data_IF_149278692064
#
_entry.id   IF_149278692064
#
_cell.length_a   1.000
_cell.length_b   1.000
_cell.length_c   1.000
_cell.angle_alpha   90.00
_cell.angle_beta   90.00
_cell.angle_gamma   90.00
#
_symmetry.space_group_name_H-M   'P 1'
#
loop_
_entity.id
_entity.type
_entity.pdbx_description
1 polymer ?
#
# COMPACT_ATOMS: atom_id res chain seq x y z
N UNK A 1 -3.11 24.32 -11.83
CA UNK A 1 -4.48 24.69 -12.62
C UNK A 1 -3.66 24.83 -14.01
N UNK A 2 -2.77 25.88 -13.78
CA UNK A 2 -1.94 26.25 -15.36
C UNK A 2 -1.94 24.87 -16.61
N UNK A 3 -1.73 23.62 -15.59
CA UNK A 3 -1.07 22.41 -16.83
C UNK A 3 -2.68 21.54 -16.79
N UNK A 4 -2.98 21.30 -15.97
CA UNK A 4 -4.32 20.21 -15.87
C UNK A 4 -5.63 20.95 -15.63
N UNK A 5 -5.55 22.21 -15.40
CA UNK A 5 -6.85 23.04 -15.23
C UNK A 5 -8.04 22.17 -14.42
N UNK A 6 -7.18 21.64 -13.06
CA UNK A 6 -7.78 20.85 -11.61
C UNK A 6 -7.17 22.17 -10.81
N UNK A 7 -8.36 22.37 -10.01
CA UNK A 7 -8.12 23.01 -8.61
C UNK A 7 -7.88 21.42 -7.12
N UNK A 8 -7.36 22.40 -6.73
CA UNK A 8 -6.80 21.02 -5.47
C UNK A 8 -6.96 21.98 -4.27
N UNK A 9 -7.00 21.10 -3.04
CA UNK A 9 -7.02 21.28 -1.91
C UNK A 9 -5.99 20.86 -0.88
N UNK A 10 -5.02 21.87 -0.30
CA UNK A 10 -3.91 21.49 -0.41
C UNK A 10 -3.67 21.35 1.85
N UNK A 11 -3.05 20.49 2.35
CA UNK A 11 -2.82 20.57 3.41
C UNK A 11 -1.36 20.57 4.03
N UNK A 12 -0.57 21.91 4.21
CA UNK A 12 0.96 21.95 4.85
C UNK A 12 1.08 21.54 6.00
N UNK A 13 1.83 20.88 6.87
CA UNK A 13 2.23 20.56 7.84
C UNK A 13 3.91 19.90 7.90
N UNK A 14 4.20 19.38 8.73
CA UNK A 14 5.78 19.15 9.45
C UNK A 14 5.61 17.46 9.04
N UNK A 15 4.36 16.76 9.06
CA UNK A 15 4.26 15.27 8.89
C UNK A 15 2.76 15.14 7.96
N UNK A 16 3.48 14.07 7.57
CA UNK A 16 2.29 13.61 6.85
C UNK A 16 0.56 13.32 6.90
N UNK A 17 0.45 13.21 8.45
CA UNK A 17 -0.39 13.04 9.23
C UNK A 17 -1.41 14.08 8.97
N UNK A 18 -0.60 15.27 10.14
CA UNK A 18 -1.17 16.74 9.99
C UNK A 18 -1.41 17.24 8.59
N UNK A 19 -1.02 17.18 7.93
CA UNK A 19 -0.89 17.28 5.99
C UNK A 19 -2.60 17.01 5.66
N UNK A 20 -3.00 15.30 6.23
CA UNK A 20 -3.74 14.69 5.50
C UNK A 20 -5.16 15.07 6.18
N UNK A 21 -5.08 15.40 7.64
CA UNK A 21 -6.17 15.72 7.90
C UNK A 21 -6.41 17.01 7.93
N UNK A 22 -5.41 17.95 7.73
CA UNK A 22 -5.89 19.65 6.94
C UNK A 22 -6.34 19.75 5.90
N UNK A 23 -5.83 18.68 4.73
CA UNK A 23 -6.35 18.82 3.38
C UNK A 23 -7.63 18.82 2.87
N UNK A 24 -8.37 18.31 3.95
CA UNK A 24 -10.04 18.27 3.63
C UNK A 24 -10.36 19.74 4.14
N UNK A 25 -9.96 20.34 5.63
CA UNK A 25 -10.49 21.57 5.76
C UNK A 25 -10.51 22.40 4.92
N UNK A 26 -9.45 21.86 3.87
CA UNK A 26 -9.14 23.08 2.93
C UNK A 26 -10.10 23.09 1.72
N UNK A 27 -11.16 22.31 1.64
CA UNK A 27 -11.82 22.37 0.97
C UNK A 27 -12.92 23.22 0.91
N UNK A 28 -13.63 23.77 -0.46
CA UNK A 28 -12.99 23.48 -2.25
C UNK A 28 -11.91 24.15 -2.31
N UNK A 29 -11.02 23.73 -3.16
CA UNK A 29 -9.72 24.84 -3.77
C UNK A 29 -8.83 25.53 -2.67
N UNK A 30 -8.68 25.80 -1.25
CA UNK A 30 -7.98 26.35 -0.44
C UNK A 30 -6.73 25.58 0.05
N UNK A 31 -5.86 26.75 0.58
CA UNK A 31 -4.70 25.87 1.67
C UNK A 31 -4.70 26.35 3.28
N UNK A 32 -4.54 25.10 3.94
CA UNK A 32 -4.07 24.77 5.50
C UNK A 32 -2.80 25.13 5.64
N UNK A 33 -2.31 25.71 6.54
CA UNK A 33 -1.04 25.64 7.23
C UNK A 33 -1.10 25.25 8.70
N UNK A 34 -1.07 23.73 9.17
CA UNK A 34 -0.41 23.38 10.73
C UNK A 34 0.75 24.27 10.69
N UNK A 35 0.91 25.01 11.72
CA UNK A 35 2.40 25.02 12.54
C UNK A 35 2.94 23.92 13.70
N UNK A 36 3.90 24.15 13.26
CA UNK A 36 5.09 22.94 14.33
C UNK A 36 4.49 22.95 15.53
N UNK A 37 3.87 24.29 16.00
CA UNK A 37 3.65 24.39 17.65
C UNK A 37 2.29 23.89 17.49
N UNK A 38 2.09 23.89 16.35
CA UNK A 38 -0.02 23.33 17.09
C UNK A 38 -0.14 21.63 16.59
N UNK A 39 0.97 21.61 15.59
CA UNK A 39 -0.01 20.35 15.44
C UNK A 39 -0.33 19.04 15.85
N UNK A 40 0.49 18.99 17.05
CA UNK A 40 -0.12 18.32 18.59
C UNK A 40 -1.06 18.37 19.07
N UNK A 41 -1.66 19.11 19.02
CA UNK A 41 -3.23 20.11 19.33
C UNK A 41 -3.61 19.33 18.22
N UNK A 42 -3.61 19.54 16.87
CA UNK A 42 -4.48 19.76 16.02
C UNK A 42 -4.73 18.57 15.64
N UNK A 43 -3.58 17.40 15.61
CA UNK A 43 -3.82 15.52 15.66
C UNK A 43 -4.30 14.83 16.85
N UNK A 44 -3.94 15.24 17.93
CA UNK A 44 -4.57 15.14 19.12
C UNK A 44 -5.97 15.03 19.30
N UNK A 45 -6.49 16.49 18.39
CA UNK A 45 -7.94 16.71 18.21
C UNK A 45 -8.95 15.79 17.19
N UNK A 46 -8.00 15.21 16.40
CA UNK A 46 -8.55 14.27 15.25
C UNK A 46 -9.27 13.01 15.93
N UNK A 47 -10.42 12.48 15.59
CA UNK A 47 -11.20 11.33 16.07
C UNK A 47 -10.41 10.64 14.95
N UNK A 48 -10.26 9.46 16.31
CA UNK A 48 -9.46 7.92 16.05
C UNK A 48 -9.82 7.78 14.13
N UNK A 49 -11.27 7.43 14.27
CA UNK A 49 -12.18 7.13 13.05
C UNK A 49 -11.70 7.72 11.81
N UNK A 50 -11.30 9.22 11.94
CA UNK A 50 -10.28 10.12 10.94
C UNK A 50 -9.02 9.99 10.42
N UNK A 51 -8.32 8.77 11.72
CA UNK A 51 -7.08 8.75 11.12
C UNK A 51 -6.75 7.86 9.60
N UNK A 52 -6.08 7.86 8.56
CA UNK A 52 -5.58 7.10 7.88
C UNK A 52 -5.06 5.83 8.21
N UNK A 53 -6.01 4.58 8.34
CA UNK A 53 -5.38 3.29 8.19
C UNK A 53 -6.00 3.10 9.73
N UNK A 54 -6.92 4.12 10.19
CA UNK A 54 -7.72 3.06 11.38
C UNK A 54 -9.52 3.97 11.17
N UNK A 55 -9.56 3.98 9.72
CA UNK A 55 -10.62 4.01 9.36
C UNK A 55 -11.77 2.87 9.51
N UNK A 56 -13.27 2.48 9.12
CA UNK A 56 -13.50 1.54 9.39
C UNK A 56 -14.03 0.34 10.39
N UNK A 57 -13.99 -0.34 10.66
CA UNK A 57 -14.07 -1.60 11.20
C UNK A 57 -12.93 -1.30 12.45
N UNK A 58 -12.17 -0.97 12.17
CA UNK A 58 -10.70 -1.19 12.99
C UNK A 58 -10.68 -0.21 14.20
N UNK A 59 -10.46 0.78 13.48
CA UNK A 59 -10.81 2.40 14.12
C UNK A 59 -12.09 2.22 15.26
N UNK A 60 -13.09 1.46 14.85
CA UNK A 60 -14.21 1.60 15.52
C UNK A 60 -14.14 0.29 16.76
N UNK A 61 -13.58 -0.78 16.39
CA UNK A 61 -13.31 -1.39 17.60
C UNK A 61 -11.94 -1.40 18.32
N UNK A 62 -11.30 -0.40 18.13
CA UNK A 62 -10.20 -0.05 18.49
C UNK A 62 -10.36 1.18 19.81
N UNK A 63 -11.51 2.15 19.22
CA UNK A 63 -11.79 2.94 19.94
C UNK A 63 -13.02 2.68 21.07
N UNK A 64 -13.87 1.55 20.78
CA UNK A 64 -14.91 0.81 21.73
C UNK A 64 -13.51 0.64 22.96
N UNK A 65 -12.45 -0.35 22.21
CA UNK A 65 -11.76 -1.35 23.04
C UNK A 65 -10.51 -0.33 24.11
N UNK A 66 -10.49 0.62 23.28
CA UNK A 66 -9.60 1.53 24.55
C UNK A 66 -10.15 2.56 25.26
N UNK A 67 -11.33 2.50 25.32
CA UNK A 67 -12.40 3.76 25.63
C UNK A 67 -12.14 5.15 24.80
N UNK A 68 -11.57 5.28 23.79
CA UNK A 68 -10.62 6.63 23.28
C UNK A 68 -11.78 7.19 21.89
N UNK A 69 -11.79 7.98 22.03
CA UNK A 69 -12.30 8.98 21.41
C UNK A 69 -11.70 9.78 20.09
N UNK A 70 -10.60 10.07 20.52
CA UNK A 70 -9.39 11.03 20.01
C UNK A 70 -8.49 10.78 20.14
N UNK A 71 -7.57 11.13 18.79
CA UNK A 71 -5.52 10.66 19.18
C UNK A 71 -5.13 10.99 20.90
N UNK A 72 -5.99 12.52 21.24
CA UNK A 72 -5.35 12.39 22.73
C UNK A 72 -5.58 11.89 23.51
N UNK A 73 -6.73 11.15 23.45
CA UNK A 73 -7.04 9.87 24.98
C UNK A 73 -6.45 8.40 24.57
N UNK A 74 -5.77 8.47 23.62
CA UNK A 74 -4.80 7.45 23.26
C UNK A 74 -3.67 7.19 24.34
N UNK A 75 -2.38 7.75 25.00
CA UNK A 75 -1.78 7.96 25.89
C UNK A 75 -2.26 7.26 27.67
N UNK A 76 -3.56 7.86 27.76
CA UNK A 76 -4.12 7.00 29.00
C UNK A 76 -4.84 6.42 28.48
N UNK A 77 -5.52 5.95 27.40
CA UNK A 77 -5.96 4.32 27.31
C UNK A 77 -4.89 2.81 26.95
N UNK A 78 -3.88 3.82 26.92
CA UNK A 78 -2.35 2.70 26.35
C UNK A 78 -1.85 2.81 27.61
N UNK A 79 -2.05 3.59 28.44
CA UNK A 79 -0.82 3.07 30.08
C UNK A 79 -1.08 2.17 30.19
N UNK A 80 -1.91 1.26 31.12
CA UNK A 80 -2.01 -0.08 31.02
C UNK A 80 -1.28 -1.13 29.71
N UNK A 81 -1.17 -0.81 28.46
CA UNK A 81 -0.80 -1.78 27.83
C UNK A 81 0.98 -1.76 27.31
N UNK A 82 1.48 -2.99 27.54
CA UNK A 82 2.98 -3.25 27.67
C UNK A 82 3.63 -2.68 25.94
N UNK A 83 3.60 -1.29 25.84
CA UNK A 83 4.10 -0.14 24.63
C UNK A 83 3.51 -1.34 23.44
N UNK A 84 4.43 -1.11 22.14
CA UNK A 84 4.05 -0.96 20.77
C UNK A 84 4.04 -2.61 20.54
N UNK A 85 4.33 -3.38 21.15
CA UNK A 85 4.59 -5.26 20.75
C UNK A 85 3.32 -5.63 21.02
N UNK A 86 2.49 -4.91 22.57
CA UNK A 86 1.57 -5.58 23.01
C UNK A 86 0.53 -4.57 22.15
N UNK A 87 0.02 -3.83 21.74
CA UNK A 87 -1.14 -2.94 20.53
C UNK A 87 -0.47 -3.96 19.46
N UNK A 88 0.46 -4.12 18.61
CA UNK A 88 0.52 -4.82 17.81
C UNK A 88 0.04 -6.19 17.85
N UNK A 89 0.29 -6.81 18.73
CA UNK A 89 -0.75 -8.30 19.30
C UNK A 89 -1.97 -8.27 19.04
N UNK A 90 -2.45 -7.15 19.72
CA UNK A 90 -3.85 -6.83 19.86
C UNK A 90 -4.50 -6.91 18.56
N UNK A 91 -4.05 -5.46 17.90
CA UNK A 91 -4.58 -4.81 16.95
C UNK A 91 -4.02 -5.29 15.61
N UNK A 92 -3.23 -6.02 15.75
CA UNK A 92 -2.83 -5.83 14.33
C UNK A 92 -1.67 -4.64 13.71
N UNK A 93 -1.46 -4.77 12.48
CA UNK A 93 -1.28 -3.56 11.79
C UNK A 93 -1.60 -1.89 12.61
N UNK A 94 -2.92 -2.07 12.89
CA UNK A 94 -3.38 -0.72 13.69
C UNK A 94 -3.03 -0.88 14.66
N UNK A 95 -2.23 -1.38 15.53
CA UNK A 95 -2.05 -1.65 16.94
C UNK A 95 -0.44 -0.76 17.01
N UNK A 96 0.32 -0.53 15.56
CA UNK A 96 1.97 -0.31 15.75
C UNK A 96 1.15 1.42 15.19
N UNK A 97 0.27 1.74 14.57
CA UNK A 97 -0.33 2.77 14.48
C UNK A 97 -0.81 3.62 15.77
N UNK A 98 -1.34 2.84 16.50
CA UNK A 98 -1.97 3.24 17.88
C UNK A 98 -0.85 3.38 18.81
N UNK A 99 0.19 2.66 19.06
CA UNK A 99 1.08 2.89 19.99
C UNK A 99 1.78 4.18 19.52
N UNK A 100 2.04 4.61 18.11
CA UNK A 100 2.97 5.29 17.47
C UNK A 100 2.26 6.82 17.82
N UNK A 101 1.10 6.80 17.78
CA UNK A 101 -0.19 7.75 17.75
C UNK A 101 -0.14 8.32 19.23
N UNK A 102 -0.09 7.67 20.63
CA UNK A 102 -0.13 7.53 22.07
C UNK A 102 1.05 7.77 22.38
N UNK A 103 2.48 7.81 21.41
CA UNK A 103 3.99 8.19 22.28
C UNK A 103 3.58 10.23 22.24
N UNK A 104 4.66 10.04 22.84
CA UNK A 104 4.86 11.56 23.14
C UNK A 104 5.43 11.94 21.96
N UNK A 105 4.89 13.54 21.63
CA UNK A 105 4.52 14.07 20.14
C UNK A 105 6.20 14.52 20.08
N UNK A 106 7.24 13.66 20.34
CA UNK A 106 8.41 13.38 19.57
C UNK A 106 8.37 13.54 17.97
N UNK A 107 8.85 14.97 17.11
CA UNK A 107 8.15 14.93 16.20
C UNK A 107 9.45 13.94 14.73
N UNK A 108 9.62 12.89 15.19
CA UNK A 108 11.09 11.99 14.81
C UNK A 108 9.96 10.32 14.90
N UNK A 109 8.38 10.67 14.96
CA UNK A 109 7.88 9.65 14.30
C UNK A 109 7.92 8.75 13.04
N UNK A 110 8.93 7.79 13.34
CA UNK A 110 9.26 6.96 12.51
C UNK A 110 8.43 6.21 11.32
N UNK A 111 7.85 6.76 10.44
CA UNK A 111 6.77 6.60 9.88
C UNK A 111 5.56 7.66 9.09
N UNK A 112 5.69 8.33 9.85
CA UNK A 112 5.09 9.76 9.61
C UNK A 112 5.40 11.16 9.20
N UNK A 113 6.89 11.30 9.67
CA UNK A 113 7.80 12.23 9.12
C UNK A 113 8.06 12.27 7.09
N UNK A 114 8.51 13.04 6.95
CA UNK A 114 8.51 13.41 5.44
C UNK A 114 10.19 12.46 4.97
N UNK A 115 9.98 11.27 5.08
CA UNK A 115 10.88 10.11 4.67
C UNK A 115 10.29 10.43 3.12
N UNK A 116 10.97 10.27 2.26
CA UNK A 116 10.73 10.66 1.04
C UNK A 116 9.93 9.72 0.53
N UNK A 117 8.98 10.48 -0.52
CA UNK A 117 7.81 9.96 -1.09
C UNK A 117 8.68 9.35 -2.48
N UNK A 118 9.14 7.69 -2.09
CA UNK A 118 9.61 7.24 -2.97
C UNK A 118 8.64 6.86 -4.36
N UNK A 119 8.55 7.23 -5.50
CA UNK A 119 7.77 6.79 -6.28
C UNK A 119 7.50 5.08 -6.97
N UNK A 120 6.56 4.88 -6.05
CA UNK A 120 6.19 3.50 -6.06
C UNK A 120 5.73 2.81 -7.10
N UNK A 121 6.57 2.18 -8.33
CA UNK A 121 6.09 1.17 -9.05
C UNK A 121 4.85 0.63 -9.16
N UNK A 122 3.62 0.57 -9.69
CA UNK A 122 2.40 -0.16 -9.02
C UNK A 122 3.04 -1.67 -9.47
N UNK A 123 2.73 -2.04 -8.03
CA UNK A 123 2.45 -3.77 -7.60
C UNK A 123 1.84 -4.28 -8.05
N UNK A 124 0.66 -3.93 -8.41
CA UNK A 124 -0.59 -4.72 -8.97
C UNK A 124 -1.44 -4.07 -9.61
N UNK A 125 -1.88 -4.71 -11.04
CA UNK A 125 -2.70 -3.69 -11.67
C UNK A 125 -4.18 -4.15 -11.30
N UNK A 126 -5.82 -3.57 -11.39
CA UNK A 126 -6.62 -4.04 -11.00
C UNK A 126 -7.81 -3.82 -12.40
N UNK A 127 -8.92 -4.70 -12.82
CA UNK A 127 -9.72 -4.28 -13.19
C UNK A 127 -11.13 -5.05 -12.63
N UNK A 128 -12.00 -4.28 -12.46
CA UNK A 128 -13.23 -4.72 -11.19
C UNK A 128 -14.99 -3.32 -12.11
N UNK A 129 -15.56 -4.30 -11.62
CA UNK A 129 -16.85 -3.61 -12.40
C UNK A 129 -17.82 -4.33 -10.76
N UNK A 130 -18.88 -3.11 -10.33
CA UNK A 130 -20.08 -3.46 -9.57
C UNK A 130 -21.45 -3.31 -10.81
N UNK A 131 -22.33 -3.95 -10.14
CA UNK A 131 -23.35 -4.35 -11.01
C UNK A 131 -24.84 -4.77 -10.41
N UNK A 132 -25.83 -4.93 -11.19
CA UNK A 132 -27.14 -5.13 -10.15
C UNK A 132 -26.78 -6.62 -9.90
N UNK A 133 -27.22 -6.98 -8.93
CA UNK A 133 -26.94 -8.80 -8.36
C UNK A 133 -27.53 -9.92 -9.86
N UNK A 134 -26.28 -10.53 -10.01
CA UNK A 134 -26.35 -11.40 -11.62
C UNK A 134 -26.40 -12.45 -10.60
N UNK A 135 -27.40 -13.57 -10.86
CA UNK A 135 -28.12 -14.50 -10.18
C UNK A 135 -27.48 -15.72 -11.43
N UNK A 136 -27.34 -15.74 -12.60
CA UNK A 136 -26.95 -16.32 -13.38
C UNK A 136 -25.29 -16.87 -13.39
N UNK A 137 -24.93 -18.08 -13.65
CA UNK A 137 -23.50 -18.57 -13.59
C UNK A 137 -23.07 -17.83 -14.81
N UNK A 138 -23.87 -17.88 -15.87
CA UNK A 138 -23.64 -17.68 -17.64
C UNK A 138 -23.54 -16.21 -17.25
N UNK A 139 -24.19 -15.13 -16.77
CA UNK A 139 -23.83 -14.41 -16.57
C UNK A 139 -23.09 -13.41 -15.53
N UNK A 140 -22.01 -13.97 -15.01
CA UNK A 140 -21.11 -13.96 -14.12
C UNK A 140 -20.02 -14.45 -15.16
N UNK A 141 -19.94 -15.10 -16.05
CA UNK A 141 -19.20 -15.20 -17.00
C UNK A 141 -18.63 -14.77 -17.96
N UNK A 142 -19.90 -14.31 -18.63
CA UNK A 142 -20.17 -13.04 -19.38
C UNK A 142 -19.60 -11.63 -18.75
N UNK A 143 -19.48 -10.84 -17.80
CA UNK A 143 -19.33 -10.09 -16.90
C UNK A 143 -17.96 -10.08 -16.80
N UNK A 144 -16.89 -11.50 -16.21
CA UNK A 144 -15.95 -11.49 -16.26
C UNK A 144 -14.97 -11.07 -17.73
N UNK A 145 -15.08 -11.92 -18.54
CA UNK A 145 -14.88 -11.10 -20.21
C UNK A 145 -14.43 -10.20 -20.30
N UNK A 146 -14.99 -9.07 -20.55
CA UNK A 146 -14.71 -7.25 -20.22
C UNK A 146 -13.33 -7.38 -19.09
N UNK A 147 -13.42 -7.58 -18.26
CA UNK A 147 -12.77 -7.32 -17.07
C UNK A 147 -10.65 -7.87 -17.16
N UNK A 148 -11.15 -9.12 -17.89
CA UNK A 148 -9.75 -9.75 -18.68
C UNK A 148 -9.42 -8.93 -19.38
N UNK A 149 -9.78 -8.38 -20.13
CA UNK A 149 -9.81 -7.46 -21.61
C UNK A 149 -9.30 -6.87 -20.81
N UNK A 150 -9.98 -5.61 -20.11
CA UNK A 150 -9.48 -4.66 -19.41
C UNK A 150 -8.29 -4.58 -18.94
N UNK A 151 -7.82 -5.32 -18.10
CA UNK A 151 -6.91 -5.64 -17.62
C UNK A 151 -5.90 -6.28 -18.22
N UNK A 152 -5.92 -7.09 -19.08
CA UNK A 152 -5.04 -6.96 -20.76
C UNK A 152 -4.56 -5.56 -21.19
N UNK A 153 -5.34 -5.10 -21.41
CA UNK A 153 -4.76 -3.56 -21.68
C UNK A 153 -4.32 -2.75 -20.18
N UNK A 154 -4.25 -2.69 -19.17
CA UNK A 154 -3.52 -2.38 -17.98
C UNK A 154 -2.44 -3.10 -18.40
N UNK A 155 -1.96 -4.25 -18.47
CA UNK A 155 -0.55 -4.93 -18.42
C UNK A 155 0.24 -4.23 -19.68
N UNK A 156 -0.43 -3.52 -20.59
CA UNK A 156 0.52 -3.54 -21.92
C UNK A 156 0.75 -2.04 -21.20
N UNK A 157 0.03 -1.16 -20.99
CA UNK A 157 -0.18 0.19 -21.22
C UNK A 157 0.59 0.63 -19.52
N UNK A 158 0.72 -0.22 -18.40
CA UNK A 158 0.86 0.21 -16.87
C UNK A 158 2.36 -0.61 -15.89
N UNK A 159 2.46 -1.65 -16.75
CA UNK A 159 3.36 -2.66 -16.54
C UNK A 159 4.82 -2.39 -16.06
N UNK A 160 4.95 -1.54 -17.09
CA UNK A 160 6.66 -0.97 -17.43
C UNK A 160 7.51 -1.70 -17.93
N UNK A 161 7.15 -2.90 -18.26
CA UNK A 161 8.04 -4.07 -19.03
C UNK A 161 8.31 -4.91 -17.57
N UNK A 162 7.95 -5.09 -16.88
CA UNK A 162 7.68 -5.57 -15.48
C UNK A 162 6.29 -6.94 -15.90
N UNK A 163 6.71 -7.93 -15.50
CA UNK A 163 5.81 -9.14 -15.91
C UNK A 163 4.80 -9.74 -14.92
N UNK A 164 3.64 -10.10 -14.77
CA UNK A 164 2.63 -10.35 -13.86
C UNK A 164 2.99 -11.46 -13.47
N UNK A 165 2.95 -11.89 -12.41
CA UNK A 165 3.24 -13.19 -11.57
C UNK A 165 2.22 -14.04 -11.32
N UNK A 166 1.00 -12.94 -10.80
CA UNK A 166 -0.26 -13.99 -10.18
C UNK A 166 -1.36 -13.14 -10.80
N UNK A 167 -2.30 -14.01 -10.94
CA UNK A 167 -3.58 -13.91 -11.56
C UNK A 167 -4.42 -13.55 -10.25
N UNK A 168 -5.58 -13.09 -10.03
CA UNK A 168 -6.36 -13.17 -8.83
C UNK A 168 -7.79 -12.32 -9.22
N UNK A 169 -8.70 -13.47 -9.11
CA UNK A 169 -10.16 -12.93 -8.73
C UNK A 169 -10.43 -13.04 -8.01
N UNK A 170 -11.60 -11.98 -7.27
CA UNK A 170 -12.03 -11.39 -6.54
C UNK A 170 -14.07 -11.21 -6.91
N UNK A 171 -14.66 -11.84 -6.16
CA UNK A 171 -16.27 -11.35 -6.06
C UNK A 171 -16.74 -11.36 -5.12
N UNK A 172 -17.68 -10.25 -4.81
CA UNK A 172 -18.46 -9.39 -4.11
C UNK A 172 -20.20 -10.27 -4.12
N UNK A 173 -20.47 -10.82 -2.93
CA UNK A 173 -22.02 -11.50 -3.08
C UNK A 173 -22.97 -10.50 -2.14
N UNK A 174 -24.19 -9.64 -2.88
CA UNK A 174 -24.84 -8.91 -2.38
C UNK A 174 -23.55 -7.41 -1.88
N UNK A 175 -23.74 -7.19 -0.39
CA UNK A 175 -23.36 -6.35 0.36
C UNK A 175 -22.20 -6.72 1.38
N UNK A 176 -21.85 -7.98 0.78
CA UNK A 176 -20.71 -8.59 2.16
C UNK A 176 -19.17 -8.22 1.73
N UNK A 177 -18.16 -8.86 2.07
CA UNK A 177 -16.80 -8.54 1.58
C UNK A 177 -16.07 -9.67 0.31
N UNK A 178 -15.76 -9.12 -0.10
CA UNK A 178 -15.10 -9.50 -1.17
C UNK A 178 -14.26 -11.00 -0.97
N UNK A 179 -14.56 -11.79 -1.70
CA UNK A 179 -13.78 -13.04 -1.60
C UNK A 179 -12.93 -13.10 -2.65
N UNK A 180 -11.54 -13.93 -2.87
CA UNK A 180 -10.92 -13.99 -3.84
C UNK A 180 -10.23 -15.46 -3.55
N UNK A 181 -9.73 -15.45 -5.29
CA UNK A 181 -8.93 -17.06 -5.11
C UNK A 181 -7.52 -16.09 -5.84
N UNK A 182 -6.25 -17.36 -6.11
CA UNK A 182 -5.30 -16.50 -7.06
C UNK A 182 -4.75 -17.73 -7.22
N UNK A 183 -4.12 -17.77 -8.73
CA UNK A 183 -3.18 -18.42 -9.46
C UNK A 183 -2.22 -17.50 -10.09
N UNK A 184 -1.08 -18.80 -10.12
CA UNK A 184 0.15 -17.96 -11.16
C UNK A 184 -0.36 -17.73 -12.26
N UNK A 185 0.14 -16.22 -12.78
CA UNK A 185 -0.13 -15.88 -14.08
C UNK A 185 0.23 -16.41 -15.66
N UNK A 186 -0.64 -16.92 -16.01
CA UNK A 186 -0.49 -17.95 -17.52
C UNK A 186 -0.11 -17.62 -18.55
N UNK A 187 0.79 -18.52 -18.76
CA UNK A 187 1.92 -18.81 -19.84
C UNK A 187 1.92 -19.71 -20.23
N UNK A 188 2.01 -19.10 -22.31
CA UNK A 188 2.25 -20.19 -23.17
C UNK A 188 3.89 -20.54 -23.55
N UNK A 189 4.19 -21.86 -23.37
CA UNK A 189 5.44 -22.36 -23.73
C UNK A 189 5.58 -22.21 -25.25
N UNK A 190 6.82 -21.05 -25.29
CA UNK A 190 6.87 -21.38 -27.35
C UNK A 190 6.39 -20.01 -27.90
N UNK A 191 5.69 -18.86 -26.85
CA UNK A 191 5.66 -17.72 -27.61
C UNK A 191 6.69 -17.19 -27.54
N UNK A 192 7.92 -17.02 -29.06
CA UNK A 192 8.78 -16.63 -29.03
C UNK A 192 8.45 -15.10 -28.47
N UNK A 193 9.50 -14.42 -27.75
CA UNK A 193 9.50 -13.17 -26.71
C UNK A 193 9.45 -11.98 -27.98
N UNK A 194 8.97 -12.02 -28.93
CA UNK A 194 8.82 -10.70 -30.08
C UNK A 194 7.73 -10.70 -30.99
N UNK A 195 6.72 -11.66 -30.55
CA UNK A 195 4.91 -10.82 -30.85
C UNK A 195 4.91 -10.62 -30.26
N UNK A 196 4.14 -9.01 -30.22
CA UNK A 196 3.66 -8.60 -28.71
C UNK A 196 2.23 -9.23 -29.08
N UNK A 197 1.89 -9.96 -27.86
CA UNK A 197 0.66 -10.50 -27.49
C UNK A 197 -0.68 -9.19 -27.56
N UNK A 198 -1.49 -9.59 -28.53
CA UNK A 198 -2.39 -8.29 -28.37
C UNK A 198 -3.29 -8.32 -27.38
N UNK A 199 -3.59 -7.34 -26.88
CA UNK A 199 -4.62 -7.49 -25.55
C UNK A 199 -5.51 -8.84 -25.77
N UNK A 200 -5.90 -9.27 -26.88
CA UNK A 200 -7.10 -9.88 -26.97
C UNK A 200 -6.69 -11.18 -27.08
N UNK A 201 -5.19 -11.86 -26.98
CA UNK A 201 -4.39 -12.64 -26.59
C UNK A 201 -3.82 -12.90 -25.73
N UNK A 202 -3.75 -11.90 -24.88
CA UNK A 202 -3.62 -12.13 -23.08
C UNK A 202 -4.72 -12.37 -22.41
N UNK A 203 -5.73 -11.64 -23.19
CA UNK A 203 -7.17 -11.93 -22.23
C UNK A 203 -7.48 -13.63 -22.63
N UNK A 204 -7.56 -13.89 -23.55
CA UNK A 204 -7.61 -15.46 -23.99
C UNK A 204 -6.99 -16.61 -23.17
N UNK A 205 -5.82 -15.93 -22.99
CA UNK A 205 -4.94 -16.89 -22.06
C UNK A 205 -5.49 -16.80 -20.41
N UNK A 206 -5.82 -15.70 -19.99
CA UNK A 206 -6.33 -15.64 -18.87
C UNK A 206 -7.61 -16.34 -18.47
N UNK A 207 -8.35 -16.06 -19.32
CA UNK A 207 -9.88 -16.67 -19.79
C UNK A 207 -9.99 -17.95 -18.94
N UNK A 208 -9.20 -19.21 -18.90
CA UNK A 208 -9.42 -20.27 -18.42
C UNK A 208 -8.82 -20.26 -16.86
N UNK A 209 -7.96 -20.04 -16.83
CA UNK A 209 -7.69 -19.81 -15.42
C UNK A 209 -8.74 -19.16 -14.70
N UNK A 210 -8.62 -17.95 -14.89
CA UNK A 210 -10.25 -16.48 -14.60
C UNK A 210 -11.11 -17.40 -14.02
N UNK A 211 -11.92 -18.18 -14.89
CA UNK A 211 -13.26 -18.61 -14.66
C UNK A 211 -12.90 -19.72 -13.78
N UNK A 212 -12.09 -20.73 -14.09
CA UNK A 212 -11.73 -21.96 -12.69
C UNK A 212 -11.89 -21.21 -11.45
N UNK A 213 -10.93 -20.07 -11.26
CA UNK A 213 -11.35 -18.82 -9.85
C UNK A 213 -12.03 -18.72 -9.59
N UNK A 214 -12.97 -18.34 -10.53
CA UNK A 214 -14.15 -17.92 -10.32
C UNK A 214 -15.28 -18.76 -9.94
N UNK A 215 -15.13 -19.60 -10.35
CA UNK A 215 -16.25 -21.17 -10.39
C UNK A 215 -15.98 -21.51 -8.85
N UNK A 216 -14.13 -21.81 -8.45
CA UNK A 216 -14.02 -22.13 -7.03
C UNK A 216 -14.67 -20.91 -6.01
N UNK A 217 -15.53 -20.06 -6.68
CA UNK A 217 -15.83 -19.04 -4.95
C UNK A 217 -17.65 -19.10 -5.47
N UNK A 218 -17.82 -19.78 -6.06
CA UNK A 218 -19.51 -19.71 -6.20
C UNK A 218 -20.20 -21.23 -6.20
N UNK A 219 -20.79 -21.22 -5.19
CA UNK A 219 -21.76 -22.70 -4.55
C UNK A 219 -22.18 -23.35 -5.75
N UNK A 220 -22.51 -24.83 -5.28
CA UNK A 220 -22.61 -25.24 -6.71
C UNK A 220 -24.20 -25.03 -6.56
N UNK A 221 -24.86 -25.18 -5.53
CA UNK A 221 -26.17 -25.43 -5.22
C UNK A 221 -26.56 -23.85 -4.86
N UNK A 222 -26.66 -23.05 -5.33
CA UNK A 222 -27.44 -21.71 -4.65
C UNK A 222 -26.77 -20.75 -5.97
N UNK A 223 -27.76 -19.93 -5.94
CA UNK A 223 -27.70 -18.81 -6.88
C UNK A 223 -26.72 -17.68 -6.31
N UNK A 224 -25.93 -17.17 -7.64
CA UNK A 224 -24.14 -16.90 -7.06
C UNK A 224 -24.74 -15.36 -6.26
N UNK A 225 -25.50 -14.44 -6.77
CA UNK A 225 -26.05 -13.02 -5.96
C UNK A 225 -24.92 -11.80 -6.21
N UNK A 226 -24.09 -12.49 -7.17
CA UNK A 226 -22.65 -11.50 -7.07
C UNK A 226 -23.03 -9.91 -7.63
N UNK A 227 -22.35 -9.77 -7.09
CA UNK A 227 -22.81 -7.26 -7.07
C UNK A 227 -21.33 -7.29 -7.56
N UNK A 228 -20.27 -7.68 -7.94
CA UNK A 228 -19.10 -7.15 -7.97
C UNK A 228 -18.23 -8.62 -8.65
N UNK A 229 -16.94 -7.92 -8.87
CA UNK A 229 -16.12 -8.68 -10.00
C UNK A 229 -15.00 -7.63 -9.74
N UNK A 230 -14.22 -8.45 -9.88
CA UNK A 230 -12.46 -8.15 -10.24
C UNK A 230 -11.83 -9.08 -10.42
N UNK A 231 -10.91 -8.65 -11.03
CA UNK A 231 -9.25 -9.02 -11.65
C UNK A 231 -8.23 -8.49 -11.22
N UNK A 232 -7.35 -9.26 -10.95
CA UNK A 232 -6.15 -8.61 -10.29
C UNK A 232 -4.86 -9.11 -11.24
N UNK A 233 -4.00 -8.54 -11.78
CA UNK A 233 -2.33 -9.30 -11.92
C UNK A 233 -1.23 -8.15 -10.47
N UNK A 234 -0.56 -9.17 -10.15
CA UNK A 234 0.39 -9.10 -9.47
C UNK A 234 1.65 -8.80 -10.10
N UNK A 235 2.72 -7.76 -10.09
CA UNK A 235 3.80 -7.76 -10.89
C UNK A 235 4.94 -8.02 -9.98
N UNK A 236 5.95 -8.13 -10.76
CA UNK A 236 7.53 -8.81 -9.99
C UNK A 236 7.69 -7.83 -9.63
N UNK A 237 8.82 -7.57 -8.32
CA UNK A 237 9.64 -6.07 -8.08
C UNK A 237 10.52 -6.09 -8.74
N UNK A 238 11.38 -6.68 -9.53
CA UNK A 238 12.29 -5.97 -11.13
C UNK A 238 11.82 -5.90 -12.11
N UNK A 239 12.02 -5.71 -12.81
CA UNK A 239 12.35 -5.54 -13.66
C UNK A 239 13.43 -6.33 -14.92
N UNK A 240 12.85 -7.51 -15.16
CA UNK A 240 13.51 -8.79 -15.47
C UNK A 240 15.12 -8.42 -16.20
N UNK A 241 16.46 -8.35 -15.04
CA UNK A 241 17.33 -8.56 -16.39
C UNK A 241 17.03 -9.40 -17.34
N UNK A 242 17.58 -9.27 -19.12
CA UNK A 242 17.32 -9.79 -19.78
C UNK A 242 17.99 -10.74 -19.80
N UNK A 243 16.61 -11.95 -19.85
CA UNK A 243 17.08 -13.37 -20.27
C UNK A 243 16.87 -14.47 -19.42
N UNK A 244 16.39 -14.66 -17.64
CA UNK A 244 16.62 -15.42 -17.09
C UNK A 244 14.81 -15.75 -16.37
N UNK A 245 14.38 -16.57 -17.30
CA UNK A 245 13.16 -17.40 -16.85
C UNK A 245 13.32 -18.33 -15.56
N UNK A 246 13.07 -17.39 -14.51
CA UNK A 246 12.91 -18.32 -12.84
C UNK A 246 12.00 -18.65 -12.64
N UNK A 247 11.48 -19.95 -12.40
CA UNK A 247 9.83 -20.42 -11.61
C UNK A 247 8.91 -19.73 -11.99
N UNK A 248 8.10 -20.02 -13.61
CA UNK A 248 6.86 -19.39 -14.19
C UNK A 248 6.53 -20.67 -14.79
N UNK A 249 5.17 -21.34 -14.29
CA UNK A 249 4.15 -22.28 -14.76
C UNK A 249 3.47 -21.95 -15.98
N UNK A 250 3.37 -23.15 -16.58
CA UNK A 250 2.41 -23.40 -18.01
C UNK A 250 0.80 -22.91 -17.65
N UNK A 251 0.31 -22.52 -19.13
CA UNK A 251 -1.52 -22.97 -18.59
C UNK A 251 -1.89 -23.73 -17.99
N UNK A 252 -1.40 -25.50 -18.47
CA UNK A 252 -1.79 -26.17 -17.79
C UNK A 252 -1.12 -26.82 -16.58
N UNK A 253 -0.10 -26.32 -16.42
CA UNK A 253 0.10 -26.42 -14.36
C UNK A 253 -0.11 -25.67 -13.92
N UNK A 254 -0.83 -24.04 -14.39
CA UNK A 254 -1.78 -23.18 -13.65
C UNK A 254 -2.58 -23.66 -13.07
N UNK A 255 -3.04 -24.55 -14.13
CA UNK A 255 -5.02 -24.87 -14.26
C UNK A 255 -4.58 -26.40 -13.18
N UNK A 256 -3.89 -26.86 -13.14
CA UNK A 256 -3.84 -28.37 -12.64
C UNK A 256 -3.03 -27.66 -11.00
N UNK A 257 -2.66 -26.80 -10.20
CA UNK A 257 -1.97 -26.07 -9.62
C UNK A 257 -3.30 -25.54 -9.10
N UNK A 258 -4.44 -24.64 -9.34
CA UNK A 258 -5.67 -24.32 -8.83
C UNK A 258 -6.44 -25.64 -8.53
N UNK A 259 -6.61 -26.80 -9.66
CA UNK A 259 -7.42 -28.13 -8.51
C UNK A 259 -6.75 -28.70 -7.67
N UNK A 260 -5.72 -28.35 -7.43
CA UNK A 260 -4.81 -29.32 -6.69
C UNK A 260 -5.17 -28.22 -5.29
N UNK A 261 -5.45 -26.81 -5.42
CA UNK A 261 -5.35 -26.42 -4.34
C UNK A 261 -7.12 -26.13 -3.84
N UNK A 262 -7.63 -26.58 -4.79
CA UNK A 262 -9.25 -26.92 -4.28
C UNK A 262 -9.24 -28.28 -3.70
N UNK A 263 -8.74 -29.09 -4.25
CA UNK A 263 -8.98 -30.10 -3.93
C UNK A 263 -8.49 -30.27 -2.10
N UNK A 264 -7.47 -29.80 -1.62
CA UNK A 264 -6.68 -29.75 -0.41
C UNK A 264 -7.83 -28.31 0.60
N UNK A 265 -8.25 -27.28 -0.28
CA UNK A 265 -9.49 -27.10 0.60
C UNK A 265 -10.42 -27.53 0.84
N UNK A 266 -11.11 -28.58 -0.07
CA UNK A 266 -11.90 -29.39 0.01
C UNK A 266 -11.91 -30.48 0.96
N UNK A 267 -10.75 -30.95 1.24
CA UNK A 267 -10.61 -32.02 2.23
C UNK A 267 -10.46 -31.46 3.56
N UNK A 268 -9.67 -30.25 3.41
CA UNK A 268 -9.93 -29.67 5.07
C UNK A 268 -11.21 -28.83 5.26
N UNK A 269 -11.89 -28.93 4.53
CA UNK A 269 -13.65 -28.53 4.84
C UNK A 269 -13.92 -29.69 5.43
N UNK A 270 -13.80 -30.89 5.18
CA UNK A 270 -14.48 -32.27 5.26
C UNK A 270 -13.75 -32.76 6.53
N UNK A 271 -12.71 -32.70 6.65
CA UNK A 271 -12.82 -32.58 8.38
C UNK A 271 -12.96 -31.89 9.63
N UNK A 272 -13.96 -33.33 9.91
CA UNK A 272 -14.37 -32.66 11.46
C UNK A 272 -14.05 -31.54 12.57
N UNK A 273 -14.48 -30.64 12.48
CA UNK A 273 -14.11 -29.21 13.53
C UNK A 273 -14.10 -29.43 14.93
N UNK A 274 -13.28 -29.53 15.73
CA UNK A 274 -13.61 -29.12 16.93
C UNK A 274 -14.25 -28.09 17.29
N UNK A 275 -15.41 -28.26 18.26
CA UNK A 275 -16.33 -27.06 18.62
C UNK A 275 -15.83 -25.87 19.25
N UNK A 276 -15.45 -24.83 18.59
CA UNK A 276 -15.12 -23.51 18.51
C UNK A 276 -16.82 -23.20 19.42
N UNK A 277 -16.57 -22.23 20.77
CA UNK A 277 -18.01 -22.04 21.55
C UNK A 277 -18.61 -20.59 20.80
N UNK A 278 -19.87 -20.92 20.82
CA UNK A 278 -20.66 -19.95 20.35
C UNK A 278 -20.52 -18.46 20.78
N UNK A 279 -20.03 -17.85 19.66
CA UNK A 279 -20.12 -16.52 19.15
C UNK A 279 -21.35 -15.64 18.87
N UNK A 280 -21.52 -15.09 19.85
CA UNK A 280 -23.33 -14.16 19.76
C UNK A 280 -23.15 -13.51 18.58
N UNK A 281 -24.63 -13.05 17.96
CA UNK A 281 -24.79 -12.67 16.42
C UNK A 281 -24.97 -10.94 16.74
N UNK A 282 -24.19 -10.38 15.72
CA UNK A 282 -23.95 -9.05 15.45
C UNK A 282 -24.74 -8.73 15.43
N UNK A 283 -25.27 -6.93 16.16
CA UNK A 283 -26.23 -6.11 16.13
C UNK A 283 -26.20 -5.13 15.21
N UNK A 284 -27.14 -4.95 14.58
CA UNK A 284 -27.41 -4.52 13.28
C UNK A 284 -27.14 -3.28 13.21
N UNK A 285 -25.74 -2.47 12.97
CA UNK A 285 -25.43 -0.94 12.93
C UNK A 285 -26.05 -0.45 11.59
N UNK A 286 -27.22 0.70 12.08
CA UNK A 286 -27.46 1.59 10.95
C UNK A 286 -26.53 1.56 9.65
N UNK A 287 -26.39 1.88 8.58
CA UNK A 287 -26.22 2.67 6.96
C UNK A 287 -26.08 3.98 7.62
N UNK A 288 -24.47 4.88 8.10
CA UNK A 288 -24.56 6.67 7.96
C UNK A 288 -24.33 7.19 6.38
N UNK A 289 -25.19 7.75 6.09
CA UNK A 289 -24.75 8.17 4.84
C UNK A 289 -23.70 9.25 5.60
N UNK A 290 -22.70 9.62 4.77
CA UNK A 290 -21.38 10.17 4.94
C UNK A 290 -21.47 11.60 4.25
N UNK A 291 -22.21 12.40 4.99
CA UNK A 291 -22.40 13.75 4.97
C UNK A 291 -22.79 14.47 6.47
N UNK A 292 -21.66 14.88 6.88
CA UNK A 292 -22.28 16.03 7.92
C UNK A 292 -20.87 17.04 7.79
N UNK A 293 -21.92 17.65 8.59
CA UNK A 293 -21.71 19.38 8.53
C UNK A 293 -20.57 19.95 8.60
N UNK A 294 -19.94 21.05 8.57
CA UNK A 294 -18.70 21.62 8.47
C UNK A 294 -18.49 22.06 9.94
N UNK A 295 -18.81 21.84 10.93
CA UNK A 295 -19.19 22.69 12.23
C UNK A 295 -18.32 22.65 13.14
N UNK A 296 -17.72 21.16 13.53
CA UNK A 296 -16.80 20.87 14.16
C UNK A 296 -15.60 21.18 14.01
N UNK A 297 -15.14 22.75 13.95
CA UNK A 297 -13.57 23.23 13.88
C UNK A 297 -12.98 22.92 15.18
N UNK A 298 -11.85 22.23 15.06
CA UNK A 298 -10.96 21.93 16.28
C UNK A 298 -10.44 23.02 17.04
N UNK A 299 -11.01 22.58 18.55
CA UNK A 299 -10.66 23.20 19.47
C UNK A 299 -8.61 23.44 19.37
N UNK A 300 -8.36 24.47 18.80
CA UNK A 300 -6.99 24.99 18.57
C UNK A 300 -7.09 26.33 17.85
N UNK A 301 -6.21 27.27 17.87
CA UNK A 301 -6.00 28.24 17.02
C UNK A 301 -5.38 27.85 15.84
N UNK A 302 -6.09 26.93 14.89
CA UNK A 302 -5.55 26.52 13.31
C UNK A 302 -5.81 27.64 12.69
N UNK A 303 -4.52 28.02 11.98
CA UNK A 303 -5.37 29.27 10.71
C UNK A 303 -5.72 28.70 9.94
N UNK A 304 -7.01 28.67 9.83
CA UNK A 304 -7.71 27.69 8.62
C UNK A 304 -7.99 29.17 7.48
N UNK A 305 -6.71 29.20 6.90
CA UNK A 305 -6.85 30.21 5.61
C UNK A 305 -7.40 29.64 4.59
N UNK A 306 -9.46 29.92 4.61
CA UNK A 306 -10.28 29.49 3.79
C UNK A 306 -10.19 30.64 2.81
N UNK A 307 -9.90 30.97 1.56
CA UNK A 307 -10.16 31.69 0.73
C UNK A 307 -9.39 33.12 0.61
N UNK A 308 -7.87 32.75 1.08
CA UNK A 308 -6.96 33.93 1.36
C UNK A 308 -6.41 34.07 -0.41
N UNK A 309 -6.17 35.25 -0.73
CA UNK A 309 -5.98 35.30 -1.92
C UNK A 309 -4.45 34.67 -2.48
N UNK A 310 -4.24 34.80 -3.95
CA UNK A 310 -3.35 34.20 -4.28
C UNK A 310 -1.51 34.90 -3.85
N UNK A 311 -2.11 35.86 -3.44
CA UNK A 311 -1.03 37.12 -3.04
C UNK A 311 -0.47 36.47 -1.58
N UNK A 312 -1.40 36.06 -0.90
CA UNK A 312 -0.93 35.67 0.74
C UNK A 312 -0.45 34.28 0.51
N UNK A 313 -1.46 33.87 0.00
CA UNK A 313 -0.89 32.26 -0.06
C UNK A 313 0.88 31.63 -0.67
N UNK A 314 1.14 32.50 -1.66
CA UNK A 314 2.49 32.99 -1.82
C UNK A 314 3.40 33.41 -1.15
N UNK A 315 2.65 34.36 -0.33
CA UNK A 315 3.89 34.89 1.05
C UNK A 315 3.83 33.96 2.11
N UNK A 316 3.05 32.82 2.09
CA UNK A 316 2.87 31.67 3.17
C UNK A 316 4.22 30.85 2.70
N UNK A 317 4.15 30.39 1.56
CA UNK A 317 4.53 29.76 0.43
C UNK A 317 6.14 29.83 0.37
N UNK A 318 6.58 31.13 0.91
CA UNK A 318 7.98 32.20 0.58
C UNK A 318 8.34 31.80 1.42
N UNK A 319 7.35 32.00 2.90
CA UNK A 319 7.96 31.69 4.42
C UNK A 319 8.21 30.52 4.53
N UNK A 320 7.41 29.75 4.12
CA UNK A 320 8.22 28.06 4.32
C UNK A 320 9.21 27.61 3.91
N UNK A 321 9.77 28.41 2.29
CA UNK A 321 10.83 27.91 1.86
C UNK A 321 12.22 28.82 2.21
N UNK A 322 11.84 30.03 2.91
CA UNK A 322 12.70 30.75 3.70
C UNK A 322 13.44 29.84 4.96
N UNK A 323 12.10 29.44 5.89
CA UNK A 323 12.45 28.57 7.19
C UNK A 323 12.97 27.34 6.55
N UNK A 324 12.97 26.70 5.44
CA UNK A 324 13.58 25.29 4.66
C UNK A 324 15.21 25.94 4.52
N UNK A 325 15.55 27.23 4.05
CA UNK A 325 16.46 27.13 3.81
C UNK A 325 17.59 27.60 4.89
N UNK A 326 16.71 28.22 6.04
CA UNK A 326 17.28 28.55 7.50
C UNK A 326 18.06 27.15 8.10
N UNK A 327 17.05 26.27 7.63
CA UNK A 327 17.49 24.59 8.77
C UNK A 327 18.85 23.85 7.31
N UNK A 328 18.83 24.56 6.13
CA UNK A 328 20.19 24.28 5.69
C UNK A 328 21.25 24.38 6.45
N UNK A 329 21.66 23.16 7.22
CA UNK A 329 23.11 23.84 7.76
C UNK A 329 24.13 23.74 6.87
N UNK A 330 24.72 24.63 6.28
CA UNK A 330 26.37 24.45 5.44
C UNK A 330 27.07 23.60 5.78
N UNK A 331 26.89 22.28 5.14
CA UNK A 331 27.41 21.04 4.99
C UNK A 331 29.36 21.58 5.38
N UNK A 332 29.77 21.75 6.75
CA UNK A 332 30.98 21.88 6.98
C UNK A 332 32.04 21.23 5.90
N UNK A 333 32.34 21.34 4.97
CA UNK A 333 33.16 21.12 4.08
C UNK A 333 34.63 20.91 4.80
N UNK A 334 34.74 19.14 5.34
CA UNK A 334 36.17 18.81 6.39
C UNK A 334 37.35 18.93 4.71
N UNK A 335 37.71 19.11 4.46
CA UNK A 335 38.89 19.18 3.39
C UNK A 335 39.68 18.20 3.67
N UNK A 336 39.92 16.79 3.12
CA UNK A 336 40.36 15.20 2.80
C UNK A 336 41.69 15.93 2.60
N UNK A 337 42.66 15.44 3.12
CA UNK A 337 44.17 15.62 3.52
C UNK A 337 43.89 14.97 2.12
N UNK A 338 44.68 15.06 1.13
CA UNK A 338 45.49 14.52 -0.62
C UNK A 338 46.47 13.44 -0.30
N UNK A 339 46.22 12.47 -0.72
CA UNK A 339 46.90 11.19 -0.51
C UNK A 339 48.24 11.27 -1.46
N UNK A 340 49.20 11.69 -1.01
CA UNK A 340 50.50 11.98 -1.66
C UNK A 340 50.62 10.21 -2.36
N UNK A 341 50.92 10.41 -3.77
CA UNK A 341 51.16 9.29 -4.38
C UNK A 341 52.08 8.85 -4.09
N UNK A 342 52.84 7.90 -3.63
CA UNK A 342 54.10 7.07 -3.72
C UNK A 342 54.66 6.54 -4.93
N UNK A 343 55.17 7.18 -5.66
CA UNK A 343 56.35 6.25 -6.64
C UNK A 343 57.57 5.79 -7.01
N UNK A 344 57.36 4.51 -7.16
CA UNK A 344 58.41 3.17 -6.96
C UNK A 344 57.98 2.08 -8.13
N UNK A 345 58.85 1.90 -9.41
CA UNK A 345 60.09 1.88 -9.28
C UNK A 345 60.35 0.30 -9.86
N UNK A 346 60.29 -0.05 -11.00
CA UNK A 346 60.22 -1.31 -11.83
C UNK A 346 61.85 -1.45 -11.56
N UNK A 347 62.42 -2.13 -11.16
CA UNK A 347 63.79 -3.14 -11.42
C UNK A 347 64.13 -4.41 -11.39
N UNK A 348 63.83 -5.30 -12.45
CA UNK A 348 64.44 -6.47 -13.09
C UNK A 348 65.88 -6.90 -12.92
N UNK A 349 66.35 -8.17 -12.73
CA UNK A 349 67.43 -9.08 -12.69
C UNK A 349 68.21 -9.47 -11.07
N UNK A 350 68.40 -10.75 -10.97
CA UNK A 350 68.48 -11.50 -11.70
C UNK A 350 69.20 -12.84 -10.52
N UNK A 351 68.83 -13.92 -11.13
CA UNK A 351 69.57 -14.99 -10.22
C UNK A 351 70.82 -15.10 -10.02
N UNK A 352 71.38 -15.93 -9.08
CA UNK A 352 72.16 -17.11 -8.61
C UNK A 352 72.44 -17.53 -7.07
N UNK A 353 73.06 -18.47 -6.92
CA UNK A 353 72.70 -19.14 -5.77
C UNK A 353 74.18 -19.17 -4.85
N UNK A 354 73.92 -19.74 -3.66
CA UNK A 354 74.87 -20.36 -2.87
C UNK A 354 75.45 -19.67 -1.22
N UNK A 355 75.46 -21.24 -0.65
CA UNK A 355 76.14 -20.89 0.70
C UNK A 355 75.98 -19.76 2.27
N UNK A 356 75.42 -20.92 2.80
CA UNK A 356 75.76 -20.30 3.95
C UNK A 356 76.90 -19.51 4.66
N UNK A 357 76.63 -18.98 6.01
CA UNK A 357 77.32 -19.22 7.31
C UNK A 357 77.19 -18.23 8.13
N UNK A 358 76.42 -18.83 9.33
CA UNK A 358 76.45 -18.12 10.27
C UNK A 358 77.70 -17.28 11.30
N UNK A 359 77.95 -16.49 11.50
CA UNK A 359 77.38 -16.32 13.45
C UNK A 359 77.08 -14.69 13.82
N UNK A 360 76.33 -14.89 14.96
CA UNK A 360 76.27 -13.93 16.14
C UNK A 360 77.24 -12.50 15.80
N UNK A 361 76.51 -11.45 16.43
CA UNK A 361 76.58 -10.93 17.76
C UNK A 361 75.08 -10.50 18.08
#
# INVERSE_FOLDING_TARGET
WQEAQLSVSVGVARTKLAARLASPLAKPAGVVLVRRADEGGFVGAAPLARIPGLGGKAGADASQQLCAERVRDLPGSLAGTVGRADAERRFGRAGSLLAALAAPWDFSIAGFAAADVMDRSKRSLLAEKSFPPERSREGVRTRLQPLLLALARRLELEAEGRRPRKLVVGCRRGYGAIHSRSADFPRVLGASAGTADDVEGVAARMWPVALRLCELMLPEHEAPDVTRLCVTATLDDAKPASGALRGQRTLFQSLQAVDKAAEAVAENAASPAQPLARATPPSQSKATTGGASLDDKPDGDVDVFVGVDLAEQRLLLRQFELDKLARARPAQIRARPSKRTRRAGNGRGTQQSAAAFFPRK
#
